data_IF_941021429630
#
_entry.id   IF_941021429630
#
_cell.length_a   1.000
_cell.length_b   1.000
_cell.length_c   1.000
_cell.angle_alpha   90.00
_cell.angle_beta   90.00
_cell.angle_gamma   90.00
#
_symmetry.space_group_name_H-M   'P 1'
#
loop_
_entity.id
_entity.type
_entity.pdbx_description
1 polymer ?
#
# COMPACT_ATOMS: atom_id res chain seq x y z
N UNK A 1 -21.86 2.22 -15.76
CA UNK A 1 -21.04 1.15 -14.89
C UNK A 1 -20.08 0.74 -15.75
N UNK A 2 -19.97 0.39 -17.22
CA UNK A 2 -18.46 -0.16 -17.94
C UNK A 2 -17.27 0.93 -17.63
N UNK A 3 -17.49 2.09 -17.73
CA UNK A 3 -16.72 3.01 -17.73
C UNK A 3 -16.10 3.19 -16.43
N UNK A 4 -16.54 2.93 -14.69
CA UNK A 4 -15.88 2.70 -13.18
C UNK A 4 -15.45 1.61 -13.07
N UNK A 5 -15.93 0.26 -13.85
CA UNK A 5 -15.19 -0.78 -13.79
C UNK A 5 -13.66 -0.68 -14.01
N UNK A 6 -13.94 0.27 -15.41
CA UNK A 6 -12.56 0.21 -16.31
C UNK A 6 -11.36 0.88 -15.66
N UNK A 7 -12.22 2.22 -14.56
CA UNK A 7 -11.25 2.61 -14.01
C UNK A 7 -10.88 2.33 -12.51
N UNK A 8 -11.60 1.58 -12.10
CA UNK A 8 -10.92 0.71 -10.85
C UNK A 8 -10.25 -0.29 -11.11
N UNK A 9 -10.46 -1.52 -12.64
CA UNK A 9 -9.48 -2.12 -13.06
C UNK A 9 -7.56 -1.60 -13.46
N UNK A 10 -7.96 -0.34 -14.16
CA UNK A 10 -6.47 0.66 -14.17
C UNK A 10 -6.10 0.89 -12.60
N UNK A 11 -6.35 1.55 -12.10
CA UNK A 11 -6.07 1.88 -10.69
C UNK A 11 -5.44 0.78 -10.34
N UNK A 12 -5.86 -0.32 -10.13
CA UNK A 12 -5.16 -1.20 -9.36
C UNK A 12 -4.34 -2.02 -10.59
N UNK A 13 -4.24 -2.01 -11.78
CA UNK A 13 -3.00 -2.12 -12.50
C UNK A 13 -1.65 -1.28 -12.33
N UNK A 14 -1.95 0.13 -12.22
CA UNK A 14 -1.63 1.38 -12.11
C UNK A 14 -0.65 1.10 -10.42
N UNK A 15 -1.03 0.54 -9.66
CA UNK A 15 -0.93 0.20 -8.26
C UNK A 15 0.59 -0.48 -8.39
N UNK A 16 0.30 -1.93 -9.21
CA UNK A 16 1.10 -3.20 -9.47
C UNK A 16 1.84 -2.86 -10.23
N UNK A 17 1.70 -1.84 -11.63
CA UNK A 17 3.19 -1.55 -12.79
C UNK A 17 4.28 -1.00 -11.85
N UNK A 18 3.84 0.57 -11.07
CA UNK A 18 4.30 1.13 -10.69
C UNK A 18 5.64 0.66 -9.77
N UNK A 19 5.70 -0.34 -9.27
CA UNK A 19 6.47 -1.23 -8.14
C UNK A 19 7.32 -1.68 -9.46
N UNK A 20 7.35 -2.46 -10.67
CA UNK A 20 7.83 -2.96 -11.73
C UNK A 20 9.15 -2.25 -11.85
N UNK A 21 8.65 -0.96 -12.56
CA UNK A 21 9.72 -0.30 -13.23
C UNK A 21 10.70 -0.01 -12.49
N UNK A 22 10.78 0.13 -10.78
CA UNK A 22 12.09 0.34 -10.15
C UNK A 22 13.07 -0.46 -10.08
N UNK A 23 12.53 -1.59 -10.46
CA UNK A 23 13.38 -3.63 -10.11
C UNK A 23 14.76 -3.70 -11.10
N UNK A 24 14.33 -3.02 -12.87
CA UNK A 24 15.18 -3.01 -13.46
C UNK A 24 16.45 -2.11 -13.86
N UNK A 25 16.65 -1.30 -12.82
CA UNK A 25 18.19 -0.12 -12.53
C UNK A 25 19.23 -0.27 -11.70
N UNK A 26 18.73 -1.86 -10.91
CA UNK A 26 19.99 -2.07 -10.06
C UNK A 26 20.93 -3.55 -10.61
N UNK A 27 21.33 -3.61 -11.32
CA UNK A 27 22.42 -4.49 -11.82
C UNK A 27 23.20 -4.58 -10.69
N UNK A 28 23.21 -5.17 -9.32
CA UNK A 28 23.93 -5.65 -8.39
C UNK A 28 24.04 -6.62 -7.86
N UNK A 29 25.21 -7.10 -7.47
CA UNK A 29 26.10 -8.70 -6.94
C UNK A 29 24.44 -9.33 -6.59
N UNK A 30 24.01 -10.59 -7.46
CA UNK A 30 22.80 -11.72 -7.01
C UNK A 30 23.89 -12.05 -6.01
N UNK A 31 23.17 -11.93 -4.60
CA UNK A 31 23.78 -12.65 -3.49
C UNK A 31 23.46 -14.68 -3.72
N UNK A 32 24.63 -15.18 -3.29
CA UNK A 32 24.75 -16.73 -3.40
C UNK A 32 23.15 -17.26 -3.45
N UNK A 33 23.19 -17.23 -4.60
CA UNK A 33 21.40 -17.99 -5.04
C UNK A 33 20.76 -18.94 -3.91
N UNK A 34 19.91 -17.87 -3.38
CA UNK A 34 19.02 -18.88 -2.47
C UNK A 34 18.35 -20.16 -2.92
N UNK A 35 18.84 -21.15 -2.68
CA UNK A 35 18.38 -22.35 -3.33
C UNK A 35 16.79 -23.10 -2.17
N UNK A 36 16.39 -23.25 -3.56
CA UNK A 36 15.76 -23.95 -2.81
C UNK A 36 15.27 -25.21 -2.23
N UNK A 37 14.98 -25.86 -1.33
CA UNK A 37 14.98 -26.91 -0.93
C UNK A 37 14.79 -27.97 -2.50
N UNK A 38 15.43 -29.33 -2.80
CA UNK A 38 15.30 -30.00 -3.56
C UNK A 38 14.06 -30.82 -3.66
N UNK A 39 13.13 -30.22 -3.76
CA UNK A 39 11.46 -31.67 -3.81
C UNK A 39 11.10 -32.11 -5.36
N UNK A 40 10.40 -33.14 -5.31
CA UNK A 40 10.45 -33.45 -6.45
C UNK A 40 8.82 -32.51 -6.55
N UNK A 41 8.36 -32.01 -8.24
CA UNK A 41 6.92 -31.74 -7.86
C UNK A 41 5.78 -32.48 -7.57
N UNK A 42 4.69 -31.67 -7.36
CA UNK A 42 3.62 -32.70 -6.47
C UNK A 42 2.73 -32.45 -7.77
N UNK A 43 1.86 -33.10 -7.65
CA UNK A 43 -0.22 -33.21 -8.48
C UNK A 43 -0.74 -32.46 -7.89
N UNK A 44 -0.88 -30.88 -8.22
CA UNK A 44 -1.52 -29.99 -8.18
C UNK A 44 -3.09 -30.63 -8.22
N UNK A 45 -3.85 -31.51 -8.94
CA UNK A 45 -5.05 -31.83 -8.94
C UNK A 45 -5.24 -32.74 -7.56
N UNK A 46 -4.07 -33.72 -7.28
CA UNK A 46 -4.15 -34.04 -5.85
C UNK A 46 -4.36 -33.20 -4.88
N UNK A 47 -3.97 -32.19 -4.78
CA UNK A 47 -3.53 -31.26 -3.56
C UNK A 47 -4.44 -29.81 -3.59
N UNK A 48 -4.93 -28.73 -4.76
CA UNK A 48 -5.51 -28.22 -5.02
C UNK A 48 -6.10 -28.30 -6.80
N UNK A 49 -7.22 -29.45 -6.16
CA UNK A 49 -7.82 -29.56 -6.72
C UNK A 49 -8.59 -28.36 -7.66
N UNK A 50 -9.18 -27.47 -6.93
CA UNK A 50 -9.65 -26.42 -7.27
C UNK A 50 -9.00 -25.46 -8.51
N UNK A 51 -8.26 -25.16 -7.54
CA UNK A 51 -7.06 -24.19 -8.33
C UNK A 51 -6.41 -25.25 -9.82
N UNK A 52 -6.26 -26.59 -9.72
CA UNK A 52 -5.82 -26.89 -10.86
C UNK A 52 -6.51 -26.79 -12.03
N UNK A 53 -7.83 -26.55 -11.73
CA UNK A 53 -9.07 -26.62 -12.91
C UNK A 53 -8.61 -25.00 -13.71
N UNK A 54 -8.22 -24.31 -13.03
CA UNK A 54 -7.87 -23.27 -13.55
C UNK A 54 -6.21 -22.90 -14.74
N UNK A 55 -5.83 -23.68 -14.34
CA UNK A 55 -4.28 -24.14 -14.94
C UNK A 55 -4.44 -25.00 -15.68
N UNK A 56 -5.49 -26.09 -16.24
CA UNK A 56 -5.32 -27.00 -16.73
C UNK A 56 -5.11 -27.30 -18.35
N UNK A 57 -5.10 -26.00 -18.48
CA UNK A 57 -4.67 -25.56 -20.19
C UNK A 57 -3.37 -24.39 -20.45
N UNK A 58 -2.77 -23.99 -18.99
CA UNK A 58 -1.99 -22.99 -18.45
C UNK A 58 -0.34 -23.97 -17.91
N UNK A 59 0.38 -24.72 -18.49
CA UNK A 59 1.57 -25.58 -18.25
C UNK A 59 2.66 -24.85 -17.05
N UNK A 60 2.91 -23.57 -17.55
CA UNK A 60 3.74 -22.73 -16.79
C UNK A 60 3.44 -22.57 -15.75
N UNK A 61 2.56 -21.94 -15.45
CA UNK A 61 1.95 -21.22 -14.13
C UNK A 61 1.90 -22.22 -12.92
N UNK A 62 0.97 -23.53 -14.22
CA UNK A 62 0.40 -24.56 -13.16
C UNK A 62 2.16 -25.72 -12.25
N UNK A 63 3.31 -25.49 -13.61
CA UNK A 63 4.48 -25.95 -12.75
C UNK A 63 5.18 -25.11 -11.68
N UNK A 64 5.01 -24.17 -12.27
CA UNK A 64 5.66 -22.83 -11.48
C UNK A 64 4.83 -23.21 -9.61
N UNK A 65 3.52 -23.28 -9.50
CA UNK A 65 2.97 -23.71 -8.41
C UNK A 65 2.82 -24.89 -7.90
N UNK A 66 3.34 -25.72 -8.83
CA UNK A 66 3.30 -27.08 -8.53
C UNK A 66 4.94 -27.00 -7.72
N UNK A 67 5.98 -26.57 -8.23
CA UNK A 67 6.79 -26.12 -7.52
C UNK A 67 6.85 -25.54 -6.14
N UNK A 68 5.86 -24.52 -6.19
CA UNK A 68 5.90 -23.64 -4.78
C UNK A 68 5.50 -24.79 -3.81
N UNK A 69 4.09 -25.11 -4.15
CA UNK A 69 3.33 -25.92 -3.50
C UNK A 69 3.98 -27.44 -2.52
N UNK A 70 4.82 -28.16 -3.64
CA UNK A 70 5.90 -29.00 -2.98
C UNK A 70 7.24 -28.57 -1.91
N UNK A 71 7.26 -27.65 -1.46
CA UNK A 71 7.99 -26.82 -0.92
C UNK A 71 7.60 -26.35 0.54
N UNK A 72 6.10 -25.61 -0.04
CA UNK A 72 5.56 -25.84 1.72
C UNK A 72 4.61 -26.71 1.84
N UNK A 73 4.56 -27.69 1.80
CA UNK A 73 3.64 -29.05 2.09
C UNK A 73 5.19 -29.96 2.42
N UNK A 74 6.21 -29.91 2.97
CA UNK A 74 7.28 -30.35 3.12
C UNK A 74 7.97 -29.30 3.97
N UNK A 75 7.74 -28.56 5.42
CA UNK A 75 8.49 -27.70 6.32
C UNK A 75 9.74 -28.37 6.82
N UNK A 76 9.73 -29.78 6.91
CA UNK A 76 10.97 -30.14 7.69
C UNK A 76 12.22 -30.43 6.67
N UNK A 77 12.36 -30.27 5.37
CA UNK A 77 13.06 -29.62 4.50
C UNK A 77 13.51 -28.60 4.46
N UNK A 78 12.93 -27.24 5.23
CA UNK A 78 13.37 -26.20 5.44
C UNK A 78 13.92 -25.97 6.46
N UNK A 79 15.32 -25.80 6.27
CA UNK A 79 16.38 -26.19 7.97
C UNK A 79 17.40 -24.41 8.00
N UNK A 80 16.84 -23.68 6.78
CA UNK A 80 17.33 -21.91 6.86
C UNK A 80 16.53 -21.17 6.88
N UNK A 81 16.79 -20.17 7.10
CA UNK A 81 16.13 -18.84 6.52
C UNK A 81 16.29 -18.14 5.43
N UNK A 82 17.57 -18.53 4.37
CA UNK A 82 17.93 -18.49 3.33
C UNK A 82 17.08 -18.93 2.49
N UNK A 83 16.49 -20.34 2.88
CA UNK A 83 15.53 -21.32 2.17
C UNK A 83 13.79 -20.88 2.42
N UNK A 84 13.57 -20.16 3.59
CA UNK A 84 12.26 -19.57 3.55
C UNK A 84 12.00 -17.94 2.87
N UNK A 85 13.58 -17.39 2.80
CA UNK A 85 13.99 -16.12 1.93
C UNK A 85 13.32 -16.79 0.39
N UNK A 86 13.76 -17.54 -0.15
CA UNK A 86 13.08 -18.15 -1.27
C UNK A 86 12.26 -18.70 -1.82
N UNK A 87 11.37 -19.25 -1.08
CA UNK A 87 10.19 -20.03 -0.75
C UNK A 87 8.95 -18.14 -0.90
N UNK A 88 9.64 -17.74 0.07
CA UNK A 88 8.69 -16.21 0.01
C UNK A 88 8.64 -15.34 -1.17
N UNK A 89 10.16 -15.14 -1.91
CA UNK A 89 10.61 -14.25 -3.88
C UNK A 89 9.54 -15.46 -4.40
N UNK A 90 9.91 -16.97 -4.55
CA UNK A 90 9.12 -17.69 -4.92
C UNK A 90 7.63 -17.19 -5.07
N UNK A 91 7.18 -17.71 -3.86
CA UNK A 91 5.47 -16.75 -3.81
C UNK A 91 5.22 -15.99 -4.31
N UNK A 92 5.57 -14.68 -4.08
CA UNK A 92 5.31 -13.61 -5.08
C UNK A 92 5.57 -13.83 -6.19
N UNK A 93 6.25 -14.44 -6.93
CA UNK A 93 6.66 -14.72 -8.04
C UNK A 93 5.10 -15.70 -8.61
N UNK A 94 4.70 -16.27 -7.90
CA UNK A 94 3.86 -17.19 -8.41
C UNK A 94 2.23 -16.64 -8.22
N UNK A 95 2.14 -15.73 -7.14
CA UNK A 95 0.76 -14.61 -7.37
C UNK A 95 1.41 -13.88 -8.30
N UNK A 96 2.19 -13.26 -9.04
CA UNK A 96 2.12 -12.39 -10.19
C UNK A 96 1.81 -13.70 -11.21
N UNK A 97 2.22 -14.47 -11.67
CA UNK A 97 1.69 -15.23 -12.64
C UNK A 97 0.32 -15.46 -12.23
N UNK A 98 -0.49 -16.12 -11.51
CA UNK A 98 -1.32 -17.35 -11.06
C UNK A 98 -2.36 -15.73 -10.84
N UNK A 99 -2.24 -14.00 -10.37
CA UNK A 99 -3.33 -13.71 -10.16
C UNK A 99 -4.35 -13.58 -11.26
N UNK A 100 -4.27 -12.98 -12.72
CA UNK A 100 -5.18 -12.88 -13.38
C UNK A 100 -5.95 -13.81 -14.07
N UNK A 101 -5.12 -15.24 -14.26
CA UNK A 101 -6.05 -16.43 -14.33
C UNK A 101 -7.19 -16.48 -13.54
N UNK A 102 -6.47 -16.51 -12.30
CA UNK A 102 -7.34 -16.84 -10.45
C UNK A 102 -8.71 -15.35 -10.53
N UNK A 103 -8.16 -14.34 -11.17
CA UNK A 103 -9.19 -13.13 -10.92
C UNK A 103 -10.27 -13.72 -12.44
N UNK A 104 -9.54 -13.79 -13.43
CA UNK A 104 -10.48 -14.27 -14.53
C UNK A 104 -11.33 -15.17 -13.92
N UNK A 105 -10.96 -16.22 -13.24
CA UNK A 105 -11.99 -17.51 -12.91
C UNK A 105 -12.81 -16.51 -12.12
N UNK A 106 -12.64 -16.33 -10.94
CA UNK A 106 -13.72 -15.95 -9.78
C UNK A 106 -14.77 -14.91 -10.12
N UNK A 107 -14.20 -13.82 -11.30
CA UNK A 107 -15.61 -12.97 -11.93
C UNK A 107 -16.32 -13.73 -13.01
N UNK A 108 -15.80 -14.96 -13.46
CA UNK A 108 -16.95 -16.08 -13.98
C UNK A 108 -17.65 -16.47 -13.04
N UNK A 109 -16.99 -17.41 -12.23
CA UNK A 109 -17.84 -17.96 -11.18
C UNK A 109 -18.59 -17.39 -10.26
N UNK A 110 -18.23 -15.77 -10.07
CA UNK A 110 -19.51 -14.70 -9.87
C UNK A 110 -20.98 -15.17 -10.36
N UNK A 111 -20.46 -14.13 -11.92
CA UNK A 111 -21.19 -14.13 -12.90
C UNK A 111 -22.17 -15.76 -12.99
N UNK A 112 -21.85 -17.24 -12.86
CA UNK A 112 -22.47 -17.79 -12.82
C UNK A 112 -23.06 -18.52 -11.12
N UNK A 113 -22.77 -17.89 -10.64
CA UNK A 113 -23.29 -18.49 -8.87
C UNK A 113 -22.34 -19.64 -8.47
N UNK A 114 -21.30 -19.83 -9.12
CA UNK A 114 -20.65 -21.08 -8.95
C UNK A 114 -19.84 -20.66 -7.39
N UNK A 115 -19.89 -21.70 -6.23
CA UNK A 115 -19.55 -21.22 -4.89
C UNK A 115 -17.43 -21.84 -5.19
N UNK A 116 -16.84 -20.26 -4.52
CA UNK A 116 -15.66 -20.42 -5.43
C UNK A 116 -14.80 -20.54 -3.36
N UNK A 117 -15.37 -20.96 -2.50
CA UNK A 117 -14.90 -21.21 -1.14
C UNK A 117 -13.96 -22.29 -1.11
N UNK A 118 -14.22 -23.28 -2.12
CA UNK A 118 -13.15 -24.34 -1.66
C UNK A 118 -11.60 -23.80 -2.57
N UNK A 119 -11.90 -22.90 -3.58
CA UNK A 119 -11.01 -22.34 -4.07
C UNK A 119 -9.81 -21.48 -3.19
N UNK A 120 -11.11 -20.47 -2.48
CA UNK A 120 -9.82 -19.74 -1.22
C UNK A 120 -9.45 -20.44 -0.21
N UNK A 121 -10.11 -21.17 0.02
CA UNK A 121 -9.53 -22.27 1.43
C UNK A 121 -8.53 -23.21 0.26
N UNK A 122 -8.05 -23.27 -0.74
CA UNK A 122 -6.73 -23.70 -0.99
C UNK A 122 -5.95 -23.08 -1.52
N UNK A 123 -5.77 -21.75 -2.06
CA UNK A 123 -5.06 -20.70 -2.35
C UNK A 123 -4.90 -20.54 -0.69
N UNK A 124 -5.48 -20.12 0.40
CA UNK A 124 -5.45 -19.64 1.65
C UNK A 124 -4.03 -20.77 2.86
N UNK A 125 -4.16 -22.49 2.23
CA UNK A 125 -3.29 -23.13 2.77
C UNK A 125 -1.79 -23.10 2.34
N UNK A 126 -2.21 -22.41 1.28
CA UNK A 126 -0.76 -22.40 0.18
C UNK A 126 -0.21 -20.99 0.19
N UNK A 127 -0.95 -20.12 1.60
CA UNK A 127 -0.13 -18.53 2.06
C UNK A 127 -0.34 -17.98 1.21
N UNK A 128 -1.70 -18.04 0.05
CA UNK A 128 -1.90 -17.15 -0.87
C UNK A 128 -3.82 -16.21 0.33
N UNK A 129 -4.34 -15.20 -0.52
CA UNK A 129 -5.50 -14.92 -0.38
C UNK A 129 -5.92 -13.92 -0.82
N UNK A 130 -7.54 -14.27 -1.57
CA UNK A 130 -8.05 -13.05 -2.63
C UNK A 130 -7.88 -11.37 -1.52
N UNK A 131 -7.94 -10.54 -2.54
CA UNK A 131 -8.39 -8.93 -2.18
C UNK A 131 -10.04 -8.87 -2.79
N UNK A 132 -10.69 -8.44 -2.21
CA UNK A 132 -11.88 -8.48 -2.41
C UNK A 132 -12.64 -6.67 -2.20
N UNK A 133 -13.04 -6.27 -3.42
CA UNK A 133 -13.76 -4.92 -3.30
C UNK A 133 -15.54 -5.29 -3.69
N UNK A 134 -16.16 -4.86 -2.71
CA UNK A 134 -17.34 -4.54 -3.39
C UNK A 134 -18.16 -6.20 -3.93
N UNK A 135 -17.47 -6.54 -3.05
CA UNK A 135 -17.88 -8.34 -3.11
C UNK A 135 -17.12 -9.13 -4.14
N UNK A 136 -16.60 -8.31 -5.02
CA UNK A 136 -15.81 -8.84 -6.12
C UNK A 136 -14.16 -9.14 -6.01
N UNK A 137 -13.84 -10.18 -6.12
CA UNK A 137 -12.50 -10.30 -6.39
C UNK A 137 -11.73 -9.17 -7.19
N UNK A 138 -10.78 -8.65 -7.01
CA UNK A 138 -9.54 -7.69 -7.25
C UNK A 138 -8.37 -8.62 -7.50
N UNK A 139 -7.88 -9.21 -7.04
CA UNK A 139 -6.42 -9.75 -7.02
C UNK A 139 -6.08 -10.45 -5.81
N UNK A 140 -4.93 -11.17 -6.09
CA UNK A 140 -4.46 -12.08 -4.78
C UNK A 140 -3.05 -11.46 -4.05
N UNK A 141 -3.04 -11.49 -2.98
CA UNK A 141 -2.27 -11.43 -2.09
C UNK A 141 -1.28 -12.31 -0.86
N UNK A 142 -0.38 -11.82 -0.15
CA UNK A 142 0.14 -13.19 0.83
C UNK A 142 -0.72 -13.19 2.34
N UNK A 143 -0.97 -14.74 2.26
CA UNK A 143 -1.53 -15.02 3.56
C UNK A 143 -0.39 -15.59 4.55
N UNK A 144 -0.16 -15.70 5.93
CA UNK A 144 0.08 -16.40 6.48
C UNK A 144 0.42 -17.99 6.28
N UNK A 145 1.77 -18.38 6.29
CA UNK A 145 1.79 -19.86 6.06
C UNK A 145 3.60 -20.20 6.76
N UNK A 146 3.84 -21.38 7.53
CA UNK A 146 5.27 -21.99 7.93
C UNK A 146 5.11 -20.63 9.47
N UNK A 147 4.28 -20.80 10.06
CA UNK A 147 4.23 -19.56 11.13
C UNK A 147 5.27 -20.54 12.43
N UNK A 148 5.10 -22.12 12.67
CA UNK A 148 5.88 -22.89 13.17
C UNK A 148 7.25 -23.16 12.91
N UNK A 149 7.62 -23.19 11.23
CA UNK A 149 9.00 -22.91 10.79
C UNK A 149 9.77 -21.51 11.07
N UNK A 150 9.17 -20.51 10.42
CA UNK A 150 9.37 -19.12 10.96
C UNK A 150 10.11 -18.74 12.28
N UNK A 151 8.99 -18.92 13.16
CA UNK A 151 9.52 -18.95 14.62
C UNK A 151 10.56 -19.59 14.93
N UNK A 152 11.33 -20.59 14.98
CA UNK A 152 12.22 -21.66 14.96
C UNK A 152 13.26 -20.62 14.44
N UNK A 153 13.39 -20.90 13.23
CA UNK A 153 14.95 -20.52 12.04
C UNK A 153 14.68 -19.43 11.71
N UNK A 154 14.17 -18.85 11.48
CA UNK A 154 13.87 -17.18 11.02
C UNK A 154 14.62 -16.35 12.18
N UNK A 155 15.11 -15.34 11.74
CA UNK A 155 15.74 -13.91 12.69
C UNK A 155 14.70 -13.40 13.00
N UNK A 156 14.86 -12.21 14.03
CA UNK A 156 13.66 -11.39 14.56
C UNK A 156 13.40 -10.21 13.21
N UNK A 157 13.89 -9.72 12.54
CA UNK A 157 14.30 -9.03 11.60
C UNK A 157 13.09 -9.34 10.53
N UNK A 158 13.09 -10.66 10.22
CA UNK A 158 12.59 -11.15 9.00
C UNK A 158 11.27 -11.34 9.61
N UNK A 159 11.05 -11.98 10.82
CA UNK A 159 9.82 -12.17 11.47
C UNK A 159 8.81 -10.63 11.27
N UNK A 160 9.25 -10.10 11.41
CA UNK A 160 9.01 -8.04 11.88
C UNK A 160 8.63 -7.90 10.41
N UNK A 161 9.44 -8.20 9.41
CA UNK A 161 9.19 -8.19 8.00
C UNK A 161 8.05 -8.85 6.71
N UNK A 162 7.52 -10.26 7.48
CA UNK A 162 6.55 -11.04 7.52
C UNK A 162 5.14 -10.73 7.90
N UNK A 163 5.68 -10.17 9.18
CA UNK A 163 3.98 -9.68 9.54
C UNK A 163 3.95 -8.09 9.25
N UNK A 164 4.93 -7.47 8.81
CA UNK A 164 4.42 -5.98 8.26
C UNK A 164 3.78 -6.54 6.63
N UNK A 165 4.37 -7.44 5.58
CA UNK A 165 3.60 -7.79 4.57
C UNK A 165 2.36 -8.56 4.82
N UNK A 166 2.49 -8.64 6.13
CA UNK A 166 0.62 -9.86 6.30
C UNK A 166 -0.24 -8.34 6.41
N UNK A 167 0.39 -7.96 7.44
CA UNK A 167 -1.16 -6.51 7.65
C UNK A 167 -0.88 -5.53 6.22
N UNK A 168 0.15 -5.42 5.42
CA UNK A 168 -0.21 -4.74 4.00
C UNK A 168 -1.06 -5.56 3.49
N UNK A 169 -0.82 -6.53 3.55
CA UNK A 169 -2.26 -7.09 2.79
C UNK A 169 -3.52 -7.11 2.85
N UNK A 170 -3.46 -7.42 4.32
CA UNK A 170 -4.59 -7.51 5.39
C UNK A 170 -6.05 -6.33 5.06
N UNK A 171 -4.52 -5.23 4.55
CA UNK A 171 -5.37 -3.86 4.18
C UNK A 171 -5.74 -3.19 2.59
N UNK A 172 -5.49 -4.06 2.22
CA UNK A 172 -5.74 -3.81 0.54
C UNK A 172 -7.21 -4.20 0.05
N UNK A 173 -8.22 -5.25 0.94
CA UNK A 173 -9.24 -5.32 0.48
C UNK A 173 -10.02 -4.58 1.37
N UNK A 174 -11.53 -4.21 0.87
CA UNK A 174 -12.72 -3.57 1.46
C UNK A 174 -13.42 -3.35 0.20
N UNK A 175 -14.39 -2.54 0.65
CA UNK A 175 -15.60 -1.54 -0.07
C UNK A 175 -14.51 -0.09 -0.52
N UNK A 176 -14.27 -0.02 1.12
CA UNK A 176 -13.33 1.14 1.31
C UNK A 176 -12.12 1.35 1.81
N UNK A 177 -11.31 1.31 1.29
CA UNK A 177 -10.05 0.65 1.92
C UNK A 177 -9.41 1.45 3.15
N UNK A 178 -9.50 2.63 3.17
CA UNK A 178 -9.80 3.58 4.29
C UNK A 178 -10.66 3.91 5.20
N UNK A 179 -11.86 3.40 5.08
CA UNK A 179 -12.72 3.22 6.17
C UNK A 179 -12.36 2.25 7.53
N UNK A 180 -11.52 1.45 7.54
CA UNK A 180 -10.84 0.48 8.26
C UNK A 180 -9.40 0.66 8.17
N UNK A 181 -8.05 1.37 9.02
CA UNK A 181 -6.86 1.96 8.89
C UNK A 181 -6.17 0.80 10.31
N UNK A 182 -6.88 -0.01 10.40
CA UNK A 182 -6.22 -1.25 11.87
C UNK A 182 -5.54 -2.21 11.40
N UNK A 183 -5.55 -2.48 10.00
CA UNK A 183 -4.35 -3.14 9.55
C UNK A 183 -2.83 -2.04 9.36
N UNK A 184 -3.42 -1.11 8.11
CA UNK A 184 -2.54 0.45 8.12
C UNK A 184 -1.56 0.63 9.04
N UNK A 185 -2.26 0.99 10.52
CA UNK A 185 -1.97 0.99 11.50
C UNK A 185 -1.05 -0.25 12.32
N UNK A 186 -0.83 -1.05 12.23
CA UNK A 186 -0.19 -2.08 12.79
C UNK A 186 0.96 -2.21 11.72
N UNK A 187 0.90 -2.43 10.38
CA UNK A 187 1.80 -2.15 9.34
C UNK A 187 2.58 -1.26 9.64
N UNK A 188 2.30 0.07 9.89
CA UNK A 188 3.30 1.36 10.38
C UNK A 188 3.91 1.01 11.45
N UNK A 189 3.25 0.41 12.89
CA UNK A 189 3.75 -0.12 14.27
C UNK A 189 5.26 -0.77 13.89
N UNK A 190 4.79 -1.95 13.19
CA UNK A 190 6.00 -2.85 12.84
C UNK A 190 7.42 -2.32 12.22
N UNK A 191 6.78 -1.62 10.77
CA UNK A 191 8.21 -0.88 10.43
C UNK A 191 8.68 -0.09 11.21
N UNK A 192 8.41 0.72 12.56
CA UNK A 192 8.74 1.24 13.04
C UNK A 192 9.79 0.59 13.87
N UNK A 193 9.29 -0.37 14.41
CA UNK A 193 9.89 -0.95 14.98
C UNK A 193 11.30 -2.01 14.40
N UNK A 194 10.96 -2.67 12.81
CA UNK A 194 11.84 -2.89 12.04
C UNK A 194 13.05 -1.94 11.94
N UNK A 195 12.60 -0.58 11.88
CA UNK A 195 13.80 0.31 11.57
C UNK A 195 14.25 1.00 12.36
N UNK A 196 14.08 1.02 14.02
CA UNK A 196 14.33 1.11 15.50
C UNK A 196 15.39 0.13 15.90
N UNK A 197 15.11 -1.26 15.81
CA UNK A 197 15.70 -2.03 15.98
C UNK A 197 16.74 -3.20 15.39
N UNK A 198 16.29 -3.15 14.16
CA UNK A 198 17.28 -3.61 12.91
C UNK A 198 17.14 -2.24 11.81
N UNK A 199 18.15 -1.11 11.70
CA UNK A 199 18.38 0.06 11.02
C UNK A 199 19.21 -0.77 9.87
N UNK A 200 20.32 -1.69 9.92
CA UNK A 200 21.09 -2.17 9.23
C UNK A 200 20.25 -3.83 8.03
N UNK A 201 19.29 -3.56 8.29
CA UNK A 201 19.00 -5.03 8.06
C UNK A 201 18.24 -4.87 6.82
N UNK A 202 18.58 -5.86 5.86
CA UNK A 202 17.63 -5.76 4.41
C UNK A 202 16.61 -5.19 4.03
N UNK A 203 15.89 -5.90 5.21
CA UNK A 203 14.49 -6.05 5.17
C UNK A 203 14.10 -4.71 5.55
N UNK A 204 14.77 -3.64 5.99
CA UNK A 204 13.96 -1.99 6.24
C UNK A 204 13.90 -1.16 4.86
N UNK A 205 14.75 -2.09 3.91
CA UNK A 205 14.17 -1.47 2.47
C UNK A 205 13.74 -2.13 1.59
N UNK A 206 13.34 -3.48 1.70
CA UNK A 206 12.50 -4.45 0.92
C UNK A 206 10.62 -3.81 1.65
N UNK A 207 11.05 -3.44 2.69
CA UNK A 207 9.11 -3.07 3.12
C UNK A 207 9.46 -1.51 3.42
N UNK A 208 9.90 -0.66 2.29
CA UNK A 208 9.45 0.49 1.89
C UNK A 208 8.38 1.13 1.76
N UNK A 209 7.99 0.34 0.87
CA UNK A 209 6.75 0.70 -0.12
C UNK A 209 5.42 0.62 0.96
N UNK A 210 5.12 -0.60 1.61
CA UNK A 210 4.22 -1.00 2.80
C UNK A 210 4.61 -0.44 3.58
N UNK A 211 5.72 0.62 4.07
CA UNK A 211 5.80 1.14 5.19
C UNK A 211 4.96 2.52 4.94
N UNK A 212 5.69 3.23 3.95
CA UNK A 212 5.09 4.62 2.93
C UNK A 212 3.51 4.61 2.85
N UNK A 213 3.40 3.81 2.49
CA UNK A 213 1.97 3.61 2.06
C UNK A 213 0.73 3.27 3.28
N UNK A 214 1.43 2.82 4.59
CA UNK A 214 0.48 3.00 5.52
C UNK A 214 0.78 4.25 6.14
N UNK A 215 2.10 4.57 6.22
CA UNK A 215 2.40 6.44 7.02
C UNK A 215 1.84 7.43 6.18
N UNK A 216 1.71 6.85 4.94
CA UNK A 216 1.12 8.39 4.12
C UNK A 216 -0.71 8.31 4.30
N UNK A 217 -0.92 6.87 4.61
CA UNK A 217 -2.23 6.58 4.85
C UNK A 217 -2.96 7.79 6.18
N UNK A 218 -1.87 7.58 7.02
CA UNK A 218 -2.16 8.09 8.49
C UNK A 218 -1.87 10.08 8.30
N UNK A 219 -1.23 10.06 7.57
CA UNK A 219 -0.05 11.65 7.72
C UNK A 219 -0.97 12.21 6.01
N UNK A 220 -1.39 11.53 5.11
CA UNK A 220 -1.51 12.43 4.12
C UNK A 220 -3.18 12.37 4.39
N UNK A 221 -4.22 13.35 4.93
CA UNK A 221 -5.41 13.21 5.16
C UNK A 221 -5.52 14.76 4.92
N UNK A 222 -6.80 15.16 4.59
CA UNK A 222 -7.45 16.59 4.51
C UNK A 222 -8.95 16.60 4.53
N UNK A 223 -9.45 17.73 4.95
CA UNK A 223 -10.76 17.55 5.11
C UNK A 223 -11.17 18.55 3.96
N UNK A 224 -12.03 17.58 3.10
CA UNK A 224 -13.36 17.93 2.25
C UNK A 224 -14.95 18.41 2.57
N UNK A 225 -15.05 19.97 2.20
CA UNK A 225 -16.28 20.71 2.79
C UNK A 225 -16.96 20.58 1.34
N UNK A 226 -18.19 20.30 1.61
CA UNK A 226 -19.42 20.61 0.02
C UNK A 226 -20.46 20.44 0.69
N UNK A 227 -21.18 22.08 0.71
CA UNK A 227 -22.56 22.25 1.06
C UNK A 227 -22.28 22.18 2.70
N UNK A 228 -23.20 21.20 3.38
CA UNK A 228 -23.33 21.25 4.68
C UNK A 228 -22.92 19.66 5.24
N UNK A 229 -22.16 19.13 4.49
CA UNK A 229 -21.23 17.95 4.41
C UNK A 229 -19.97 17.87 4.46
N UNK A 230 -19.11 17.26 5.82
CA UNK A 230 -17.68 17.33 5.75
C UNK A 230 -17.06 16.05 6.01
N UNK A 231 -16.37 15.80 4.85
CA UNK A 231 -15.60 14.20 4.48
C UNK A 231 -14.15 14.53 4.99
N UNK A 232 -13.53 13.38 5.46
CA UNK A 232 -12.21 13.29 5.21
C UNK A 232 -11.76 12.56 4.45
N UNK A 233 -11.07 12.81 3.93
CA UNK A 233 -9.70 11.93 1.90
C UNK A 233 -8.71 11.86 2.85
N UNK A 234 -8.12 10.58 2.12
CA UNK A 234 -6.98 10.28 1.92
C UNK A 234 -5.79 10.77 0.75
N UNK A 235 -4.98 11.22 0.80
CA UNK A 235 -4.07 11.75 -0.36
C UNK A 235 -4.25 12.79 -1.05
N UNK A 236 -3.12 13.77 -1.30
CA UNK A 236 -2.91 14.66 -1.61
C UNK A 236 -4.54 16.28 -1.83
N UNK A 237 -4.67 16.28 -3.15
CA UNK A 237 -5.73 17.56 -2.93
C UNK A 237 -6.74 16.71 -3.96
N UNK A 238 -7.00 15.54 -3.82
CA UNK A 238 -7.77 14.54 -4.09
C UNK A 238 -9.45 15.11 -3.22
N UNK A 239 -10.49 14.87 -4.56
CA UNK A 239 -11.75 15.08 -3.83
C UNK A 239 -12.93 14.55 -4.30
N UNK A 240 -12.02 13.17 -4.55
CA UNK A 240 -13.48 11.83 -4.80
C UNK A 240 -13.31 11.20 -3.13
N UNK A 241 -14.86 10.95 -2.94
CA UNK A 241 -14.78 10.38 -1.58
C UNK A 241 -14.65 8.62 -1.89
N UNK A 242 -14.98 8.22 -3.06
CA UNK A 242 -14.47 6.95 -3.50
C UNK A 242 -13.35 6.66 -4.21
N UNK A 243 -12.30 5.96 -4.01
CA UNK A 243 -12.51 5.00 -3.05
C UNK A 243 -11.20 5.94 -1.19
N UNK A 244 -11.16 7.12 -1.69
CA UNK A 244 -10.41 7.88 -0.55
C UNK A 244 -10.98 8.07 0.69
N UNK A 245 -11.98 7.87 0.88
CA UNK A 245 -13.10 8.76 1.67
C UNK A 245 -11.90 7.67 3.46
N UNK A 246 -12.16 8.45 4.49
CA UNK A 246 -11.63 8.20 5.54
C UNK A 246 -12.93 8.30 6.64
N UNK A 247 -12.46 7.92 8.20
CA UNK A 247 -13.28 8.50 9.67
C UNK A 247 -11.84 9.01 10.26
N UNK A 248 -11.86 10.00 10.56
CA UNK A 248 -11.03 10.71 11.47
C UNK A 248 -10.50 9.93 12.59
N UNK A 249 -11.68 9.12 13.69
CA UNK A 249 -11.82 8.20 14.59
C UNK A 249 -10.49 6.90 14.01
N UNK A 250 -10.27 6.75 13.36
CA UNK A 250 -9.41 5.69 12.70
C UNK A 250 -7.82 6.61 13.08
N UNK A 251 -7.49 7.89 12.88
CA UNK A 251 -6.65 8.64 12.81
C UNK A 251 -6.33 8.66 14.69
N UNK A 252 -7.51 9.11 15.22
CA UNK A 252 -7.74 9.84 16.41
C UNK A 252 -7.17 8.01 17.21
N UNK A 253 -7.65 7.07 16.89
CA UNK A 253 -7.48 5.56 17.47
C UNK A 253 -5.79 5.06 17.07
N UNK A 254 -5.21 5.21 16.16
CA UNK A 254 -3.62 5.20 15.96
C UNK A 254 -2.75 6.05 17.24
N UNK A 255 -3.10 7.31 17.71
CA UNK A 255 -2.64 8.15 18.57
C UNK A 255 -2.86 7.53 19.85
N UNK A 256 -3.94 7.07 19.93
CA UNK A 256 -4.54 6.29 21.50
C UNK A 256 -3.65 5.35 21.80
N UNK A 257 -3.56 4.12 20.71
CA UNK A 257 -2.85 2.66 20.73
C UNK A 257 -1.36 2.75 20.57
N UNK A 258 -1.13 3.49 20.16
CA UNK A 258 0.39 3.87 19.61
C UNK A 258 1.41 5.03 20.34
N UNK A 259 1.01 5.09 21.45
CA UNK A 259 1.49 6.71 22.21
C UNK A 259 3.32 6.75 21.64
N UNK A 260 3.76 5.71 22.28
CA UNK A 260 5.10 5.62 21.65
C UNK A 260 5.93 5.63 20.27
N UNK A 261 4.99 5.80 19.20
CA UNK A 261 4.72 5.89 17.81
C UNK A 261 5.69 6.89 17.78
N UNK A 262 6.70 7.20 16.53
CA UNK A 262 7.31 8.61 16.29
C UNK A 262 7.02 9.41 16.00
N UNK A 263 5.61 8.87 15.13
CA UNK A 263 4.94 9.33 13.84
C UNK A 263 3.39 9.90 15.12
N UNK A 264 3.05 9.38 16.34
CA UNK A 264 2.23 10.10 16.93
C UNK A 264 2.17 11.33 17.00
N UNK A 265 2.53 12.46 17.35
CA UNK A 265 2.51 13.72 17.68
C UNK A 265 2.38 14.23 16.11
N UNK A 266 3.06 13.69 14.93
CA UNK A 266 3.45 14.11 13.90
C UNK A 266 1.51 14.59 13.18
N UNK A 267 1.00 12.71 13.38
CA UNK A 267 -0.53 12.68 13.05
C UNK A 267 -1.51 13.69 14.55
N UNK A 268 -1.25 13.67 15.72
CA UNK A 268 -1.72 15.07 16.07
C UNK A 268 -1.83 16.14 15.68
N UNK A 269 -0.48 16.77 15.26
CA UNK A 269 -0.62 18.06 14.46
C UNK A 269 -1.48 18.00 13.59
N UNK A 270 -1.24 17.02 12.59
CA UNK A 270 -2.42 17.14 11.64
C UNK A 270 -3.44 17.10 11.56
N UNK A 271 -4.07 16.45 12.50
CA UNK A 271 -5.37 16.69 13.28
C UNK A 271 -5.77 17.55 13.58
N UNK A 272 -4.96 18.45 14.65
CA UNK A 272 -5.01 20.30 14.90
C UNK A 272 -5.76 20.68 14.19
N UNK A 273 -4.03 21.43 13.02
CA UNK A 273 -4.36 21.75 11.78
C UNK A 273 -4.20 21.27 10.44
N UNK A 274 -5.45 20.88 10.07
CA UNK A 274 -6.14 19.82 8.86
C UNK A 274 -5.81 20.83 7.61
N UNK A 275 -5.13 20.32 6.61
CA UNK A 275 -5.32 20.68 5.46
C UNK A 275 -7.00 21.10 4.57
N UNK A 276 -7.36 21.92 4.21
CA UNK A 276 -8.68 21.81 3.88
C UNK A 276 -9.35 22.53 2.53
N UNK A 277 -10.28 21.58 1.71
CA UNK A 277 -10.82 22.13 0.12
C UNK A 277 -12.11 22.44 0.62
N UNK A 278 -12.62 23.19 0.23
CA UNK A 278 -14.07 23.66 -0.23
C UNK A 278 -14.21 23.76 -1.47
N UNK A 279 -15.42 22.84 -1.73
CA UNK A 279 -16.15 22.76 -3.24
C UNK A 279 -17.70 23.99 -2.94
N UNK A 280 -17.05 24.19 -4.46
CA UNK A 280 -18.67 24.92 -4.70
C UNK A 280 -19.32 24.05 -4.65
N UNK A 281 -20.79 24.83 -5.37
CA UNK A 281 -22.25 23.45 -4.94
C UNK A 281 -22.07 22.97 -6.74
N UNK A 282 -21.48 23.25 -7.68
CA UNK A 282 -20.97 22.23 -9.08
C UNK A 282 -19.90 21.18 -8.72
N UNK A 283 -19.01 21.22 -7.15
CA UNK A 283 -18.63 20.38 -7.19
C UNK A 283 -16.98 20.53 -7.40
N UNK A 284 -16.87 21.54 -7.64
CA UNK A 284 -15.68 22.04 -8.09
C UNK A 284 -14.74 22.72 -7.42
N UNK A 285 -13.43 22.96 -6.89
CA UNK A 285 -12.89 24.22 -6.12
C UNK A 285 -12.30 25.77 -7.15
N UNK A 286 -12.24 26.67 -7.25
CA UNK A 286 -12.37 27.63 -7.61
C UNK A 286 -10.34 28.11 -7.42
N UNK A 287 -9.95 27.98 -5.69
CA UNK A 287 -8.63 28.54 -5.34
C UNK A 287 -8.34 27.50 -4.16
N UNK A 288 -7.10 26.97 -4.34
CA UNK A 288 -6.66 26.37 -3.03
C UNK A 288 -5.23 26.74 -3.13
N UNK A 289 -4.61 27.36 -1.88
CA UNK A 289 -3.79 28.17 -1.59
C UNK A 289 -2.73 26.89 -1.07
N UNK A 290 -1.31 26.20 -2.01
CA UNK A 290 -0.68 25.33 -1.19
C UNK A 290 0.78 25.68 -0.62
N UNK A 291 1.13 25.88 0.41
CA UNK A 291 2.07 26.14 1.06
C UNK A 291 2.99 25.25 0.79
N UNK A 292 3.73 25.87 0.09
CA UNK A 292 4.78 24.81 -0.74
C UNK A 292 6.23 24.73 0.27
N UNK A 293 6.71 24.05 -0.04
CA UNK A 293 8.40 23.73 0.99
C UNK A 293 9.40 23.51 0.00
N UNK A 294 8.98 22.64 -1.06
CA UNK A 294 10.20 21.89 -1.74
C UNK A 294 9.42 21.59 -3.04
N UNK A 295 10.55 21.75 -4.30
CA UNK A 295 9.69 21.49 -5.64
C UNK A 295 10.64 20.74 -6.32
N UNK A 296 10.45 19.23 -6.41
CA UNK A 296 10.97 18.24 -6.40
C UNK A 296 11.06 17.89 -8.14
N UNK A 297 12.25 17.48 -8.64
CA UNK A 297 12.08 17.36 -10.10
C UNK A 297 11.22 15.97 -10.51
N UNK A 298 11.16 15.23 -9.73
CA UNK A 298 10.18 13.65 -9.97
C UNK A 298 9.48 13.43 -8.45
N UNK A 299 8.50 12.51 -8.78
CA UNK A 299 7.10 12.13 -7.67
C UNK A 299 8.73 11.09 -6.61
N UNK A 300 9.25 10.49 -7.34
CA UNK A 300 10.15 9.59 -6.31
C UNK A 300 11.35 10.61 -5.42
N UNK A 301 11.52 11.32 -6.01
CA UNK A 301 12.09 12.49 -5.03
C UNK A 301 11.77 12.75 -4.43
N UNK A 302 10.48 13.77 -4.79
CA UNK A 302 9.77 14.18 -3.65
C UNK A 302 9.09 13.20 -2.60
N UNK A 303 8.67 12.27 -3.13
CA UNK A 303 8.55 10.59 -1.56
C UNK A 303 9.24 10.88 -0.96
N UNK A 304 10.70 10.95 -1.42
CA UNK A 304 11.87 10.81 -0.26
C UNK A 304 11.74 11.97 0.74
N UNK A 305 11.73 13.06 -0.07
CA UNK A 305 11.57 14.48 1.00
C UNK A 305 10.60 14.40 1.70
N UNK A 306 9.32 14.49 1.20
CA UNK A 306 7.86 13.79 2.52
C UNK A 306 8.69 12.82 3.77
N UNK A 307 9.27 11.71 3.09
CA UNK A 307 9.74 10.23 4.11
C UNK A 307 10.70 11.23 5.47
N UNK A 308 11.49 11.92 4.42
CA UNK A 308 12.43 12.60 5.32
C UNK A 308 11.78 13.44 6.15
N UNK A 309 10.77 14.27 5.79
CA UNK A 309 10.12 15.31 6.96
C UNK A 309 9.79 14.40 7.93
N UNK A 310 8.79 13.63 7.47
CA UNK A 310 7.59 12.95 8.62
C UNK A 310 8.75 12.18 9.73
N UNK A 311 9.92 11.66 8.82
CA UNK A 311 10.66 11.04 9.77
C UNK A 311 11.37 11.86 10.89
N UNK A 312 11.81 13.14 10.43
CA UNK A 312 12.04 14.04 11.45
C UNK A 312 11.08 14.85 12.47
N UNK A 313 9.98 14.40 12.79
CA UNK A 313 8.94 14.75 13.11
C UNK A 313 8.24 15.93 12.76
N UNK A 314 8.23 16.51 11.48
CA UNK A 314 7.59 17.38 11.04
C UNK A 314 6.44 17.07 10.15
N UNK A 315 5.66 17.12 10.30
CA UNK A 315 4.50 17.23 9.48
C UNK A 315 4.40 17.87 8.55
N UNK A 316 4.99 17.63 7.40
CA UNK A 316 4.57 18.08 5.80
C UNK A 316 4.76 16.64 4.95
N UNK A 317 2.88 16.42 5.19
CA UNK A 317 2.86 14.93 4.40
C UNK A 317 2.43 15.13 3.03
N UNK A 318 2.22 16.20 2.33
CA UNK A 318 1.93 16.53 0.98
C UNK A 318 2.58 16.18 0.16
N UNK A 319 2.69 15.47 -1.37
CA UNK A 319 3.09 15.02 -2.41
C UNK A 319 2.15 15.56 -3.76
N UNK A 320 2.21 16.89 -4.07
CA UNK A 320 1.32 17.26 -4.96
C UNK A 320 1.73 17.45 -6.09
N UNK A 321 0.97 16.38 -7.33
CA UNK A 321 0.97 16.54 -8.59
C UNK A 321 0.21 17.73 -9.33
N UNK A 322 0.92 18.68 -10.21
CA UNK A 322 0.35 19.76 -10.70
C UNK A 322 0.39 19.49 -12.67
N UNK A 323 0.38 20.07 -13.30
CA UNK A 323 0.60 20.30 -14.74
C UNK A 323 2.13 20.72 -14.64
N UNK A 324 2.70 21.50 -13.71
CA UNK A 324 3.61 22.44 -13.74
C UNK A 324 4.98 21.65 -13.10
N UNK A 325 4.75 20.29 -12.80
CA UNK A 325 5.74 19.23 -12.02
C UNK A 325 5.05 19.33 -10.25
N UNK A 326 6.00 18.77 -9.46
CA UNK A 326 5.79 17.75 -8.38
C UNK A 326 5.89 19.10 -7.19
N UNK A 327 4.96 19.08 -6.01
CA UNK A 327 5.51 19.92 -5.26
C UNK A 327 5.06 19.24 -3.84
N UNK A 328 6.20 19.37 -2.98
CA UNK A 328 6.01 19.02 -1.50
C UNK A 328 5.09 20.27 -0.69
N UNK A 329 4.58 20.10 -0.05
CA UNK A 329 3.60 20.70 0.51
C UNK A 329 3.39 20.61 2.14
N UNK A 330 3.03 21.87 2.85
CA UNK A 330 2.83 21.62 4.38
C UNK A 330 1.48 21.35 4.47
N UNK A 331 0.60 22.23 3.96
CA UNK A 331 -0.74 22.72 4.06
C UNK A 331 -1.16 23.09 3.05
N UNK A 332 -2.73 23.00 2.59
CA UNK A 332 -3.21 23.66 1.53
C UNK A 332 -4.81 23.95 1.98
N UNK A 333 -4.82 25.29 1.71
CA UNK A 333 -6.35 25.85 2.23
C UNK A 333 -7.46 26.18 1.20
N UNK A 334 -8.23 26.38 1.08
CA UNK A 334 -9.53 27.55 0.43
C UNK A 334 -9.07 28.79 0.93
N UNK A 335 -8.78 28.85 1.86
CA UNK A 335 -8.68 30.38 2.28
C UNK A 335 -7.11 30.88 2.67
N UNK A 336 -7.11 31.81 1.86
CA UNK A 336 -5.91 32.50 1.94
C UNK A 336 -5.03 32.96 3.23
N UNK A 337 -6.11 33.41 4.31
CA UNK A 337 -5.37 34.10 5.58
C UNK A 337 -4.62 32.83 6.19
N UNK A 338 -5.78 31.18 6.37
CA UNK A 338 -5.01 30.28 6.88
C UNK A 338 -4.08 29.82 5.95
N UNK A 339 -3.74 30.02 4.73
CA UNK A 339 -2.63 29.40 4.16
C UNK A 339 -1.57 30.56 4.92
N UNK A 340 -1.52 31.63 4.89
CA UNK A 340 -0.47 32.65 5.54
C UNK A 340 -0.61 32.59 7.09
N UNK A 341 -0.84 32.30 7.57
CA UNK A 341 -0.84 31.64 8.76
C UNK A 341 0.37 30.26 8.43
N UNK A 342 -0.18 29.62 8.31
CA UNK A 342 0.95 28.19 7.94
C UNK A 342 2.13 28.86 7.42
N UNK A 343 2.10 29.67 6.61
CA UNK A 343 3.14 30.02 6.20
C UNK A 343 4.23 30.87 7.03
N UNK A 344 3.46 31.29 7.60
CA UNK A 344 4.36 31.96 8.95
C UNK A 344 4.93 30.51 9.75
N UNK A 345 4.29 30.12 10.34
CA UNK A 345 4.81 28.60 11.13
C UNK A 345 5.79 28.08 10.20
N UNK A 346 5.54 27.56 9.22
CA UNK A 346 6.47 26.65 8.88
C UNK A 346 7.58 27.19 7.92
N UNK A 347 7.29 28.30 8.04
CA UNK A 347 8.98 29.33 7.59
C UNK A 347 9.96 29.64 8.67
N UNK A 348 9.86 29.06 10.10
CA UNK A 348 10.61 29.17 11.09
C UNK A 348 11.60 27.78 10.67
N UNK A 349 11.18 26.79 10.59
CA UNK A 349 11.43 25.42 9.86
C UNK A 349 12.13 25.35 8.28
N UNK A 350 11.32 25.72 7.79
CA UNK A 350 11.67 25.95 6.34
C UNK A 350 11.67 27.41 5.44
N UNK A 351 12.57 28.27 5.90
CA UNK A 351 12.57 29.83 5.25
C UNK A 351 12.17 30.08 3.78
N UNK A 352 12.47 29.09 2.89
CA UNK A 352 12.16 29.12 1.57
C UNK A 352 10.81 28.71 1.38
N UNK A 353 9.71 28.33 2.08
CA UNK A 353 8.42 28.47 1.78
C UNK A 353 8.09 29.23 1.48
N UNK A 354 6.86 28.96 0.15
CA UNK A 354 6.12 29.98 0.02
C UNK A 354 4.47 29.65 -0.82
N UNK A 355 3.59 30.39 -0.83
CA UNK A 355 2.66 30.11 -1.22
C UNK A 355 2.06 30.43 -2.51
N UNK A 356 1.95 28.92 -3.52
CA UNK A 356 0.74 28.88 -4.73
C UNK A 356 -0.12 28.74 -4.85
N UNK A 357 -0.70 29.30 -5.62
CA UNK A 357 -2.33 30.19 -5.48
C UNK A 357 -2.74 28.51 -6.99
N UNK A 358 -3.26 27.49 -7.06
CA UNK A 358 -3.93 26.79 -7.60
C UNK A 358 -5.10 26.48 -8.18
N UNK A 359 -5.58 26.34 -9.20
CA UNK A 359 -7.28 25.95 -9.19
C UNK A 359 -7.45 24.42 -10.11
N UNK A 360 -8.74 24.02 -10.00
CA UNK A 360 -8.54 22.40 -11.05
C UNK A 360 -7.96 22.15 -11.93
N UNK A 361 -7.65 23.40 -12.75
CA UNK A 361 -7.39 23.61 -13.77
C UNK A 361 -5.50 23.35 -13.87
N UNK A 362 -4.75 23.56 -13.36
CA UNK A 362 -3.68 22.79 -12.79
C UNK A 362 -3.51 21.83 -12.39
N UNK A 363 -4.15 20.61 -12.07
CA UNK A 363 -4.72 19.41 -12.06
C UNK A 363 -4.50 18.75 -13.14
N UNK A 364 -3.80 17.37 -12.91
CA UNK A 364 -3.35 16.37 -14.67
C UNK A 364 -5.05 15.96 -14.27
N UNK A 365 -5.33 15.44 -15.96
CA UNK A 365 -6.83 15.38 -15.77
C UNK A 365 -8.33 16.29 -16.18
N UNK A 366 -7.49 17.98 -15.76
CA UNK A 366 -8.59 18.49 -15.69
C UNK A 366 -8.54 19.52 -16.94
N UNK A 367 -9.36 20.00 -17.98
CA UNK A 367 -9.28 20.82 -18.98
C UNK A 367 -9.13 22.21 -18.81
#
# INVERSE_FOLDING_TARGET
MKKIFLTICLMALFLTTAAWAVEQKTGKNVPAQNKLPDIPPISLKEKLPETAKIFANKPDPANMLARYVAVILKPDAITAESQLKAIFQLRESVIKEINEPVSEYMMQAEQNQTPTEKLVSELKSVGMQGIYAEGMFVALTVAPILESKISRIASDPFKLYLQLLQHHSDSMGGEYPYMNLTAKMKTLHIGEQLRKKYPASEYVRESYDAFMDALHTLTDVHRLSFKAHVQHIIGSVNTDFYPTGTEIENHKKFIAEYPQSRFNEVVKKILSDMSDIRMSPDGHFDRLYLVVTDEPRDFETGEKIVFGYLMNGMDIPHLIEIKQGFFVVYRFYSDETKARQALDTIKQAKPGAKIMMIDETHLPGHE
#
